data_IF_522283619317
#
_entry.id   IF_522283619317
#
_cell.length_a   1.000
_cell.length_b   1.000
_cell.length_c   1.000
_cell.angle_alpha   90.00
_cell.angle_beta   90.00
_cell.angle_gamma   90.00
#
_symmetry.space_group_name_H-M   'P 1'
#
loop_
_entity.id
_entity.type
_entity.pdbx_description
1 polymer ?
#
# COMPACT_ATOMS: atom_id res chain seq x y z
N UNK A 1 -13.46 12.54 -0.32
CA UNK A 1 -13.28 13.57 -0.89
C UNK A 1 -14.82 14.71 -0.32
N UNK A 2 -15.71 13.87 0.29
CA UNK A 2 -16.80 15.15 0.60
C UNK A 2 -16.27 15.50 2.41
N UNK A 3 -15.02 14.53 2.93
CA UNK A 3 -14.65 16.07 3.90
C UNK A 3 -14.02 16.63 3.75
N UNK A 4 -13.09 16.52 2.53
CA UNK A 4 -12.11 17.40 1.99
C UNK A 4 -13.05 18.99 1.22
N UNK A 5 -13.81 18.76 0.96
CA UNK A 5 -14.70 19.59 0.34
C UNK A 5 -15.41 20.00 1.76
N UNK A 6 -16.28 19.38 2.59
CA UNK A 6 -16.69 20.37 3.88
C UNK A 6 -15.74 21.31 4.53
N UNK A 7 -14.32 20.90 4.63
CA UNK A 7 -12.58 21.83 5.07
C UNK A 7 -12.98 22.78 4.23
N UNK A 8 -12.90 22.59 2.90
CA UNK A 8 -12.81 23.81 1.74
C UNK A 8 -13.73 24.94 2.22
N UNK A 9 -14.76 24.28 2.67
CA UNK A 9 -16.19 25.34 2.45
C UNK A 9 -16.37 25.99 3.59
N UNK A 10 -16.46 25.24 5.25
CA UNK A 10 -16.09 25.86 5.97
C UNK A 10 -14.86 25.89 6.88
N UNK A 11 -13.42 25.60 6.63
CA UNK A 11 -12.57 25.82 7.49
C UNK A 11 -12.19 27.20 7.68
N UNK A 12 -12.61 27.95 7.07
CA UNK A 12 -12.43 29.87 7.00
C UNK A 12 -13.44 30.17 8.58
N UNK A 13 -14.22 29.35 8.77
CA UNK A 13 -15.18 29.50 10.26
C UNK A 13 -14.61 29.52 11.26
N UNK A 14 -13.59 28.57 11.21
CA UNK A 14 -12.38 27.62 11.80
C UNK A 14 -11.23 29.01 12.51
N UNK A 15 -11.00 29.68 11.41
CA UNK A 15 -9.45 30.45 11.42
C UNK A 15 -8.94 29.67 10.51
N UNK A 16 -8.72 28.45 9.20
CA UNK A 16 -8.11 28.14 8.37
C UNK A 16 -7.99 29.09 7.38
N UNK A 17 -7.15 28.60 6.25
CA UNK A 17 -7.20 29.04 4.92
C UNK A 17 -7.54 28.05 3.85
N UNK A 18 -9.15 27.73 3.56
CA UNK A 18 -9.56 27.38 2.39
C UNK A 18 -8.87 27.08 1.14
N UNK A 19 -7.62 28.20 0.68
CA UNK A 19 -6.54 28.17 -0.56
C UNK A 19 -5.32 27.74 -0.18
N UNK A 20 -5.35 27.05 1.20
CA UNK A 20 -3.96 26.69 1.45
C UNK A 20 -4.31 25.18 2.87
N UNK A 21 -4.89 24.37 2.01
CA UNK A 21 -5.07 23.09 2.28
C UNK A 21 -4.12 22.16 1.88
N UNK A 22 -3.37 21.54 3.00
CA UNK A 22 -2.16 20.36 2.92
C UNK A 22 -2.94 19.12 3.53
N UNK A 23 -2.93 18.43 2.23
CA UNK A 23 -3.26 16.64 2.49
C UNK A 23 -2.16 15.87 3.06
N UNK A 24 -1.91 15.40 4.31
CA UNK A 24 -0.85 14.23 4.71
C UNK A 24 -1.73 13.41 4.94
N UNK A 25 -0.83 11.84 4.72
CA UNK A 25 -1.40 10.98 5.21
C UNK A 25 -0.41 9.59 5.19
N UNK A 26 -0.39 8.82 6.22
CA UNK A 26 0.38 7.27 6.25
C UNK A 26 0.25 6.00 5.21
N UNK A 27 0.72 5.24 4.73
CA UNK A 27 0.36 4.09 4.40
C UNK A 27 -0.75 4.31 3.17
N UNK A 28 -2.05 3.64 3.56
CA UNK A 28 -2.84 3.25 2.54
C UNK A 28 -3.58 5.20 2.85
N UNK A 29 -3.17 6.16 3.98
CA UNK A 29 -3.57 7.52 3.74
C UNK A 29 -2.77 8.40 2.97
N UNK A 30 -1.68 7.71 2.47
CA UNK A 30 -0.79 8.27 1.36
C UNK A 30 -0.95 7.95 0.09
N UNK A 31 -1.56 7.20 0.34
CA UNK A 31 -2.00 6.07 -1.23
C UNK A 31 -3.61 7.30 -1.79
N UNK A 32 -4.31 7.43 -0.66
CA UNK A 32 -5.31 8.36 -0.72
C UNK A 32 -5.01 9.45 -1.18
N UNK A 33 -3.90 10.09 -0.67
CA UNK A 33 -3.75 11.68 -0.12
C UNK A 33 -3.04 11.44 -2.39
N UNK A 34 -2.27 10.26 -2.44
CA UNK A 34 -1.70 10.48 -3.94
C UNK A 34 -2.95 10.53 -4.98
N UNK A 35 -3.82 9.12 -4.49
CA UNK A 35 -5.16 9.26 -5.21
C UNK A 35 -6.08 10.43 -5.79
N UNK A 36 -5.89 11.78 -4.23
CA UNK A 36 -6.62 12.95 -4.65
C UNK A 36 -6.05 13.84 -5.48
N UNK A 37 -4.67 13.61 -5.71
CA UNK A 37 -3.44 14.11 -6.61
C UNK A 37 -3.99 13.75 -8.27
N UNK A 38 -4.46 12.99 -8.16
CA UNK A 38 -4.79 11.99 -9.90
C UNK A 38 -6.52 12.74 -9.86
N UNK A 39 -7.14 12.57 -9.00
CA UNK A 39 -8.87 12.35 -9.01
C UNK A 39 -9.15 14.14 -9.50
N UNK A 40 -10.16 14.22 -10.66
CA UNK A 40 -10.37 15.25 -11.00
C UNK A 40 -11.35 15.81 -10.03
N UNK A 41 -12.21 15.07 -9.42
CA UNK A 41 -13.13 15.70 -8.63
C UNK A 41 -12.40 16.00 -7.48
N UNK A 42 -11.32 15.99 -6.59
CA UNK A 42 -10.61 16.36 -5.64
C UNK A 42 -8.89 17.31 -5.41
N UNK A 43 -8.76 16.95 -7.00
CA UNK A 43 -7.69 17.85 -7.02
C UNK A 43 -7.38 19.40 -7.01
N UNK A 44 -9.00 19.88 -6.94
CA UNK A 44 -8.83 20.88 -6.95
C UNK A 44 -9.43 21.58 -5.39
N UNK A 45 -8.97 21.05 -4.67
CA UNK A 45 -9.83 21.15 -2.98
C UNK A 45 -8.77 21.50 -1.82
N UNK A 46 -7.77 21.16 -2.68
CA UNK A 46 -6.01 21.35 -1.56
C UNK A 46 -5.04 22.36 -2.41
N UNK A 47 -4.41 22.97 -1.76
CA UNK A 47 -2.95 23.16 -2.38
C UNK A 47 -2.05 22.18 -2.15
N UNK A 48 -1.45 21.21 -1.50
CA UNK A 48 -0.22 21.12 -1.50
C UNK A 48 -0.34 19.54 -1.05
N UNK A 49 0.50 18.25 -0.76
CA UNK A 49 0.12 17.09 -0.20
C UNK A 49 1.65 16.67 -0.06
N UNK A 50 1.47 15.92 1.34
CA UNK A 50 2.46 15.02 2.12
C UNK A 50 2.21 13.57 1.99
N UNK A 51 2.58 12.61 1.98
CA UNK A 51 2.28 11.14 1.63
C UNK A 51 3.92 10.61 2.05
N UNK A 52 3.80 9.79 3.20
CA UNK A 52 4.58 8.85 4.39
C UNK A 52 4.41 7.47 4.05
N UNK A 53 5.59 6.71 3.41
CA UNK A 53 5.13 5.41 3.24
C UNK A 53 3.91 4.95 2.10
N UNK A 54 3.82 5.39 1.02
CA UNK A 54 2.77 5.07 0.65
C UNK A 54 2.31 5.91 -0.83
N UNK A 55 2.16 4.96 -2.12
CA UNK A 55 1.71 6.21 -3.57
C UNK A 55 1.09 4.72 -3.84
N UNK A 56 -0.09 5.78 -5.08
CA UNK A 56 -1.11 5.08 -5.76
C UNK A 56 -0.13 3.75 -6.75
N UNK A 57 0.81 4.05 -7.09
CA UNK A 57 1.96 2.98 -8.10
C UNK A 57 1.87 2.01 -7.21
N UNK A 58 2.14 1.83 -5.83
CA UNK A 58 2.19 0.49 -5.21
C UNK A 58 1.15 -0.87 -5.40
N UNK A 59 1.87 -1.71 -5.65
CA UNK A 59 0.95 -3.06 -6.03
C UNK A 59 -0.09 -3.47 -5.14
N UNK A 60 -0.70 -2.71 -4.15
CA UNK A 60 -1.57 -2.76 -2.79
C UNK A 60 -2.58 -1.98 -3.04
N UNK A 61 -2.54 -0.71 -3.76
CA UNK A 61 -2.77 0.17 -3.87
C UNK A 61 -4.20 0.41 -4.29
N UNK A 62 -4.87 -0.69 -5.45
CA UNK A 62 -5.80 -0.76 -6.12
C UNK A 62 -5.80 -2.05 -7.02
N UNK A 63 -7.32 -2.53 -6.51
CA UNK A 63 -7.18 -3.71 -7.75
C UNK A 63 -8.36 -3.57 -9.05
N UNK A 64 -8.27 -4.32 -10.31
CA UNK A 64 -9.03 -4.46 -11.39
C UNK A 64 -10.57 -4.58 -10.69
N UNK A 65 -11.56 -3.82 -11.23
CA UNK A 65 -13.22 -4.24 -11.25
C UNK A 65 -13.33 -5.27 -11.32
N UNK A 66 -12.55 -6.44 -12.24
CA UNK A 66 -13.19 -7.73 -12.08
C UNK A 66 -12.80 -8.57 -11.23
N UNK A 67 -11.43 -8.10 -10.64
CA UNK A 67 -11.06 -9.09 -9.12
C UNK A 67 -11.68 -8.37 -7.95
N UNK A 68 -11.93 -7.04 -7.80
CA UNK A 68 -12.94 -6.32 -6.70
C UNK A 68 -14.33 -6.97 -6.78
N UNK A 69 -15.21 -7.39 -8.43
CA UNK A 69 -16.41 -7.89 -8.45
C UNK A 69 -15.99 -10.05 -7.51
N UNK A 70 -15.22 -10.68 -7.67
CA UNK A 70 -14.85 -11.55 -7.31
C UNK A 70 -14.47 -11.52 -6.25
N UNK A 71 -14.28 -10.81 -5.65
CA UNK A 71 -13.73 -10.31 -3.62
C UNK A 71 -14.75 -10.14 -2.92
N UNK A 72 -15.79 -9.22 -4.26
CA UNK A 72 -17.41 -9.15 -3.27
C UNK A 72 -18.39 -10.31 -3.84
N UNK A 73 -18.18 -11.49 -4.49
CA UNK A 73 -18.88 -12.66 -4.51
C UNK A 73 -18.44 -13.66 -3.51
N UNK A 74 -17.28 -13.44 -3.20
CA UNK A 74 -16.51 -14.94 -2.15
C UNK A 74 -16.60 -14.11 -0.81
N UNK A 75 -16.87 -12.48 -0.59
CA UNK A 75 -17.06 -12.19 0.51
C UNK A 75 -19.19 -12.92 1.11
N UNK A 76 -19.82 -12.35 -0.48
CA UNK A 76 -20.99 -13.26 -0.30
C UNK A 76 -21.40 -14.43 0.46
N UNK A 77 -20.48 -15.28 -0.50
CA UNK A 77 -20.39 -16.22 -0.13
C UNK A 77 -20.34 -16.81 1.08
N UNK A 78 -18.91 -16.14 1.85
CA UNK A 78 -18.09 -16.73 2.99
C UNK A 78 -19.78 -16.40 4.13
N UNK A 79 -20.38 -15.23 4.04
CA UNK A 79 -21.57 -15.03 4.74
C UNK A 79 -22.75 -15.34 4.84
N UNK A 80 -22.96 -16.28 3.50
CA UNK A 80 -23.99 -16.93 3.28
C UNK A 80 -24.95 -16.28 3.01
N UNK A 81 -24.70 -15.31 1.91
CA UNK A 81 -25.63 -14.86 0.68
C UNK A 81 -25.55 -15.00 -0.32
N UNK A 82 -26.76 -14.50 -1.63
CA UNK A 82 -26.76 -14.89 -2.43
C UNK A 82 -25.17 -14.38 -3.34
N UNK A 83 -24.90 -14.90 -4.26
CA UNK A 83 -23.21 -14.92 -5.03
C UNK A 83 -23.36 -15.03 -6.00
N UNK A 84 -24.56 -15.13 -6.74
CA UNK A 84 -24.17 -14.83 -8.56
C UNK A 84 -24.33 -13.81 -9.16
N UNK A 85 -22.92 -14.29 -9.80
CA UNK A 85 -22.27 -13.06 -11.23
C UNK A 85 -23.47 -12.42 -11.86
N UNK A 86 -24.69 -13.01 -12.23
CA UNK A 86 -25.03 -12.66 -13.22
C UNK A 86 -26.34 -11.64 -12.57
N UNK A 87 -27.12 -11.67 -11.88
CA UNK A 87 -27.54 -11.15 -10.95
C UNK A 87 -27.01 -10.60 -9.67
N UNK A 88 -26.53 -9.54 -9.45
CA UNK A 88 -25.75 -8.75 -8.39
C UNK A 88 -27.34 -7.58 -7.28
N UNK A 89 -28.28 -7.92 -7.48
CA UNK A 89 -29.28 -7.05 -7.22
C UNK A 89 -29.47 -8.01 -5.59
N UNK A 90 -29.96 -9.42 -5.48
CA UNK A 90 -29.97 -9.88 -4.54
C UNK A 90 -28.38 -10.17 -3.50
N UNK A 91 -27.59 -10.26 -4.20
CA UNK A 91 -26.11 -10.59 -3.31
C UNK A 91 -26.18 -8.84 -2.74
N UNK A 92 -26.20 -7.90 -3.27
CA UNK A 92 -26.29 -6.39 -2.44
C UNK A 92 -27.08 -6.45 -1.55
N UNK A 93 -28.24 -6.90 -1.50
CA UNK A 93 -29.43 -7.12 -0.90
C UNK A 93 -29.56 -7.66 0.62
N UNK A 94 -28.66 -8.65 0.62
CA UNK A 94 -28.26 -9.40 1.64
C UNK A 94 -27.42 -8.80 2.28
N UNK A 95 -25.91 -8.38 1.32
CA UNK A 95 -25.22 -7.61 2.43
C UNK A 95 -25.21 -6.82 3.51
N UNK A 96 -26.39 -5.98 2.53
CA UNK A 96 -26.73 -5.01 3.16
C UNK A 96 -27.12 -5.00 4.54
N UNK A 97 -27.52 -6.19 4.89
CA UNK A 97 -27.90 -6.65 6.23
C UNK A 97 -27.58 -7.47 7.33
N UNK A 98 -26.50 -7.75 6.61
CA UNK A 98 -25.47 -8.73 7.36
C UNK A 98 -25.44 -7.60 8.52
N UNK A 99 -24.54 -8.52 9.27
CA UNK A 99 -23.71 -7.60 10.85
C UNK A 99 -22.17 -6.73 10.07
N UNK A 100 -22.50 -5.54 11.07
CA UNK A 100 -21.05 -5.52 10.11
C UNK A 100 -19.62 -6.05 10.68
N UNK A 101 -19.63 -6.61 11.71
CA UNK A 101 -18.61 -7.43 12.21
C UNK A 101 -18.56 -8.75 11.32
N UNK A 102 -19.52 -9.05 11.23
CA UNK A 102 -19.86 -10.72 10.46
C UNK A 102 -19.07 -10.10 9.14
N UNK A 103 -19.21 -8.96 8.56
CA UNK A 103 -18.92 -8.71 7.30
C UNK A 103 -16.96 -8.63 7.02
N UNK A 104 -16.35 -7.86 8.54
CA UNK A 104 -14.88 -7.95 8.16
C UNK A 104 -14.43 -8.64 9.01
N UNK A 105 -15.36 -9.53 9.51
CA UNK A 105 -14.67 -10.96 9.90
C UNK A 105 -14.33 -11.92 9.09
N UNK A 106 -14.63 -11.58 7.79
CA UNK A 106 -15.08 -12.84 6.74
C UNK A 106 -14.58 -11.99 5.68
N UNK A 107 -13.73 -11.07 5.42
CA UNK A 107 -13.44 -10.71 4.47
C UNK A 107 -11.31 -11.29 4.09
N UNK A 108 -11.29 -11.89 4.89
CA UNK A 108 -9.68 -12.40 4.68
C UNK A 108 -10.01 -14.29 4.02
N UNK A 109 -9.63 -13.87 3.01
CA UNK A 109 -9.34 -15.66 2.20
C UNK A 109 -7.50 -15.93 2.34
N UNK A 110 -7.55 -16.71 1.25
CA UNK A 110 -6.05 -16.59 0.92
C UNK A 110 -5.22 -15.56 -0.08
N UNK A 111 -4.52 -15.09 0.42
CA UNK A 111 -4.38 -13.52 0.30
C UNK A 111 -2.64 -13.39 0.56
N UNK A 112 -1.88 -12.65 -0.69
CA UNK A 112 -0.58 -12.98 -0.09
C UNK A 112 -0.04 -11.62 0.62
N UNK A 113 1.19 -11.93 1.25
CA UNK A 113 2.05 -10.45 1.69
C UNK A 113 1.21 -9.15 0.89
N UNK A 114 0.94 -8.40 2.01
CA UNK A 114 0.64 -6.96 2.01
C UNK A 114 -0.85 -6.66 0.47
N UNK A 115 -1.36 -8.11 0.76
CA UNK A 115 -2.68 -8.18 -0.16
C UNK A 115 -3.85 -7.52 0.48
N UNK A 116 -4.59 -6.43 0.36
CA UNK A 116 -5.50 -6.22 1.63
C UNK A 116 -7.09 -6.48 0.13
N UNK A 117 -7.78 -7.53 0.82
CA UNK A 117 -9.24 -7.89 0.31
C UNK A 117 -9.90 -6.70 -0.66
N UNK A 118 -10.19 -5.15 -0.09
CA UNK A 118 -11.04 -4.69 -0.10
C UNK A 118 -10.48 -2.75 -0.48
N UNK A 119 -9.78 -2.57 -1.49
CA UNK A 119 -9.19 -1.46 -1.60
C UNK A 119 -9.71 -0.58 -2.75
N UNK A 120 -9.09 0.54 -3.11
CA UNK A 120 -9.81 1.23 -4.43
C UNK A 120 -9.71 0.51 -5.70
N UNK A 121 -10.45 1.27 -6.55
CA UNK A 121 -10.56 0.69 -8.31
C UNK A 121 -10.70 1.88 -8.95
N UNK A 122 -10.65 1.80 -10.57
CA UNK A 122 -10.36 2.77 -11.03
C UNK A 122 -12.19 2.46 -11.82
N UNK A 123 -12.85 3.37 -11.23
CA UNK A 123 -14.64 3.07 -11.21
C UNK A 123 -14.68 4.22 -12.36
N UNK A 124 -14.07 5.16 -13.10
CA UNK A 124 -14.63 6.09 -14.13
C UNK A 124 -14.92 7.62 -13.50
N UNK A 125 -14.88 7.72 -12.34
CA UNK A 125 -15.47 8.86 -11.95
C UNK A 125 -14.66 9.36 -10.75
N UNK A 126 -13.99 8.54 -9.88
CA UNK A 126 -13.21 9.29 -9.05
C UNK A 126 -11.85 9.23 -9.52
N UNK A 127 -11.77 7.77 -10.03
CA UNK A 127 -10.52 7.68 -11.47
C UNK A 127 -11.11 7.35 -12.38
N UNK A 128 -10.56 8.05 -13.65
CA UNK A 128 -10.41 7.60 -15.00
C UNK A 128 -9.74 6.66 -15.47
N UNK A 129 -8.11 6.60 -15.45
CA UNK A 129 -7.56 6.08 -15.34
C UNK A 129 -6.08 5.06 -14.41
N UNK A 130 -5.73 4.43 -14.72
CA UNK A 130 -4.79 3.95 -13.68
C UNK A 130 -3.77 4.59 -13.44
N UNK A 131 -3.03 5.18 -12.06
CA UNK A 131 -2.21 5.85 -11.69
C UNK A 131 -1.19 5.97 -12.52
N UNK A 132 -0.34 4.78 -12.85
CA UNK A 132 0.77 4.43 -13.93
C UNK A 132 0.53 5.44 -14.85
N UNK A 133 -0.75 5.31 -15.79
CA UNK A 133 -0.96 5.93 -16.64
C UNK A 133 -0.94 7.41 -16.54
N UNK A 134 -1.96 7.86 -15.71
CA UNK A 134 -1.90 9.61 -15.04
C UNK A 134 -0.61 10.36 -15.23
N UNK A 135 0.08 9.16 -13.94
CA UNK A 135 1.43 9.59 -14.07
C UNK A 135 2.29 10.34 -15.17
N UNK A 136 2.34 9.06 -16.09
CA UNK A 136 2.67 8.82 -17.42
C UNK A 136 2.11 10.06 -18.86
N UNK A 137 1.04 10.07 -18.66
CA UNK A 137 0.30 11.14 -19.13
C UNK A 137 0.49 12.77 -18.71
N UNK A 138 1.01 12.73 -17.58
CA UNK A 138 1.10 14.47 -16.55
C UNK A 138 -0.17 14.59 -15.82
N UNK A 139 -1.32 13.53 -15.73
CA UNK A 139 -2.53 14.40 -16.03
C UNK A 139 -3.07 13.95 -14.07
N UNK A 140 -2.14 14.99 -13.49
CA UNK A 140 -2.78 15.31 -11.82
C UNK A 140 -2.54 16.37 -11.75
N UNK A 141 -2.54 16.91 -10.51
CA UNK A 141 -2.13 18.29 -9.68
C UNK A 141 -0.76 18.80 -9.84
N UNK A 142 -0.37 19.80 -10.49
CA UNK A 142 0.29 20.17 -10.51
C UNK A 142 0.73 21.21 -9.28
N UNK A 143 1.75 20.78 -7.98
CA UNK A 143 1.79 21.33 -6.69
C UNK A 143 2.94 20.41 -6.28
N UNK A 144 3.72 21.12 -5.29
CA UNK A 144 4.75 21.20 -4.63
C UNK A 144 4.49 19.46 -3.51
N UNK A 145 4.94 18.47 -3.39
CA UNK A 145 5.02 17.28 -2.72
C UNK A 145 5.83 17.03 -1.46
N UNK A 146 6.00 16.29 -0.35
CA UNK A 146 6.79 15.99 0.18
C UNK A 146 6.77 14.67 0.38
N UNK A 147 7.29 13.62 0.67
CA UNK A 147 7.21 12.35 0.33
C UNK A 147 8.16 11.25 0.77
N UNK A 148 8.42 10.40 1.80
CA UNK A 148 9.26 9.56 1.94
C UNK A 148 9.07 8.25 2.26
N UNK A 149 10.07 7.36 2.65
CA UNK A 149 10.00 5.85 3.31
C UNK A 149 11.02 5.74 4.65
N UNK A 150 10.62 4.81 5.76
CA UNK A 150 11.35 4.22 6.57
C UNK A 150 12.43 3.25 6.15
N UNK A 151 13.77 2.91 6.96
CA UNK A 151 14.86 2.25 6.40
C UNK A 151 13.50 0.27 6.63
N UNK A 152 12.90 0.30 7.82
CA UNK A 152 12.54 -1.25 7.60
C UNK A 152 11.07 -1.27 7.07
N UNK A 153 10.68 -0.94 6.07
CA UNK A 153 9.04 -0.78 5.79
C UNK A 153 8.89 -2.98 5.84
N UNK A 154 9.31 -3.03 5.64
CA UNK A 154 8.72 -4.99 5.27
C UNK A 154 8.51 -5.70 6.49
N UNK A 155 8.98 -5.54 7.14
CA UNK A 155 9.24 -5.90 8.76
C UNK A 155 7.71 -5.83 9.40
N UNK A 156 7.25 -5.21 9.95
CA UNK A 156 5.70 -5.26 10.39
C UNK A 156 5.17 -6.48 9.45
N UNK A 157 4.96 -6.14 8.24
CA UNK A 157 3.89 -7.12 7.21
C UNK A 157 4.59 -8.56 7.20
N UNK A 158 5.84 -9.06 7.54
CA UNK A 158 6.71 -10.18 7.59
C UNK A 158 6.25 -10.75 8.48
N UNK A 159 6.41 -9.83 10.37
CA UNK A 159 5.67 -10.56 11.11
C UNK A 159 4.18 -11.31 11.23
N UNK A 160 3.54 -10.52 10.80
CA UNK A 160 2.37 -11.07 10.50
C UNK A 160 1.54 -11.64 9.70
N UNK A 161 2.93 -12.24 8.62
CA UNK A 161 2.52 -13.05 7.71
C UNK A 161 3.28 -14.34 7.64
N UNK A 162 4.79 -14.23 8.02
CA UNK A 162 5.61 -15.55 8.22
C UNK A 162 5.66 -15.91 9.58
N UNK A 163 4.56 -15.85 10.22
CA UNK A 163 4.73 -15.66 11.98
C UNK A 163 5.56 -17.10 12.71
N UNK A 164 5.59 -18.16 12.15
CA UNK A 164 6.79 -19.33 12.59
C UNK A 164 8.40 -18.74 12.32
N UNK A 165 8.58 -18.25 11.37
CA UNK A 165 10.13 -17.46 11.13
C UNK A 165 10.23 -16.59 11.52
N UNK A 166 9.02 -15.20 11.95
CA UNK A 166 9.14 -13.73 11.94
C UNK A 166 8.40 -13.94 13.65
N UNK A 167 9.00 -14.45 14.60
CA UNK A 167 8.35 -14.59 15.89
C UNK A 167 8.66 -13.06 16.72
N UNK A 168 7.79 -12.09 17.36
CA UNK A 168 7.74 -11.34 17.62
C UNK A 168 8.74 -11.57 19.04
N UNK A 169 10.03 -12.07 19.35
CA UNK A 169 10.95 -11.90 20.14
C UNK A 169 12.19 -11.14 19.74
N UNK A 170 13.04 -10.88 20.79
CA UNK A 170 14.76 -10.70 20.74
C UNK A 170 15.41 -12.16 19.87
N UNK A 171 16.45 -11.69 19.00
CA UNK A 171 17.16 -12.70 18.70
C UNK A 171 16.61 -13.43 16.95
N UNK A 172 15.51 -13.12 16.26
CA UNK A 172 15.00 -14.05 15.51
C UNK A 172 16.54 -13.92 14.12
N UNK A 173 17.15 -15.09 13.71
CA UNK A 173 17.99 -15.04 12.36
C UNK A 173 17.49 -16.25 11.29
N UNK A 174 17.39 -15.76 10.20
CA UNK A 174 16.88 -16.61 9.57
C UNK A 174 18.10 -17.51 8.46
N UNK A 175 17.91 -19.09 8.55
CA UNK A 175 19.23 -19.36 7.63
C UNK A 175 19.19 -19.17 6.07
N UNK A 176 20.05 -19.71 5.10
CA UNK A 176 19.77 -19.63 3.57
C UNK A 176 18.69 -20.33 3.31
N UNK A 177 18.51 -21.59 4.00
CA UNK A 177 17.61 -22.78 3.32
C UNK A 177 16.18 -22.25 3.26
N UNK A 178 15.77 -21.27 4.46
CA UNK A 178 14.84 -20.33 5.14
C UNK A 178 14.39 -19.40 4.16
N UNK A 179 15.52 -18.44 3.66
CA UNK A 179 15.64 -17.46 2.83
C UNK A 179 14.92 -17.86 1.77
N UNK A 180 15.62 -19.06 1.33
CA UNK A 180 14.89 -19.33 -0.40
C UNK A 180 13.30 -19.71 -0.08
N UNK A 181 13.12 -20.12 0.74
CA UNK A 181 11.77 -20.83 0.93
C UNK A 181 11.00 -19.56 0.92
N UNK A 182 11.12 -18.83 2.11
CA UNK A 182 10.68 -17.38 2.14
C UNK A 182 10.60 -16.45 1.33
N UNK A 183 11.42 -16.32 0.29
CA UNK A 183 11.65 -15.69 -1.15
C UNK A 183 10.39 -16.53 -1.91
N UNK A 184 9.88 -17.77 -1.80
CA UNK A 184 8.97 -18.44 -2.83
C UNK A 184 7.82 -17.98 -2.08
N UNK A 185 7.62 -17.74 -0.84
CA UNK A 185 6.59 -17.46 -0.12
C UNK A 185 5.66 -16.07 -0.42
N UNK A 186 6.69 -15.17 -0.32
CA UNK A 186 6.63 -14.03 -0.14
C UNK A 186 6.47 -13.31 -1.67
N UNK A 187 6.90 -14.19 -2.59
CA UNK A 187 6.79 -14.01 -4.10
C UNK A 187 6.12 -14.93 -5.05
N UNK A 188 4.80 -15.50 -4.59
CA UNK A 188 3.83 -16.89 -5.10
C UNK A 188 3.52 -16.84 -7.01
N UNK A 189 3.97 -15.34 -6.70
CA UNK A 189 3.10 -14.97 -8.27
C UNK A 189 4.13 -15.21 -9.21
N UNK A 190 5.30 -14.82 -8.94
CA UNK A 190 6.41 -14.57 -9.96
C UNK A 190 7.21 -16.13 -10.54
N UNK A 191 7.84 -16.34 -11.44
CA UNK A 191 8.25 -17.58 -12.45
C UNK A 191 9.50 -17.69 -11.32
N UNK A 192 9.91 -18.64 -11.49
CA UNK A 192 11.10 -19.65 -11.30
C UNK A 192 12.59 -18.69 -11.61
N UNK A 193 12.14 -18.08 -12.92
CA UNK A 193 13.31 -17.14 -13.32
C UNK A 193 13.29 -16.12 -12.40
N UNK A 194 12.46 -15.23 -12.43
CA UNK A 194 12.21 -14.00 -11.71
C UNK A 194 12.09 -14.30 -10.48
N UNK A 195 12.16 -15.49 -9.47
CA UNK A 195 12.97 -16.04 -8.00
C UNK A 195 13.70 -15.83 -7.66
N UNK A 196 14.91 -16.29 -8.76
CA UNK A 196 16.22 -16.68 -8.62
C UNK A 196 16.82 -15.09 -8.90
N UNK A 197 16.25 -14.35 -9.78
CA UNK A 197 16.69 -12.56 -9.74
C UNK A 197 16.55 -12.02 -8.64
N UNK A 198 15.59 -12.54 -8.08
CA UNK A 198 15.27 -11.89 -6.41
C UNK A 198 16.08 -12.27 -5.53
N UNK A 199 16.41 -13.74 -5.75
CA UNK A 199 17.52 -14.26 -4.68
C UNK A 199 18.92 -13.57 -5.36
N UNK A 200 18.87 -13.50 -6.29
CA UNK A 200 20.52 -13.16 -6.54
C UNK A 200 20.27 -11.26 -6.13
N UNK A 201 19.33 -10.52 -6.27
CA UNK A 201 19.37 -8.92 -6.01
C UNK A 201 19.51 -8.82 -4.16
N UNK A 202 18.84 -9.86 -3.86
CA UNK A 202 19.00 -9.57 -2.37
C UNK A 202 19.95 -10.48 -1.59
N UNK A 203 21.05 -10.97 -2.37
CA UNK A 203 21.42 -11.58 -1.21
C UNK A 203 23.13 -10.96 -0.64
N UNK A 204 23.25 -11.02 0.12
CA UNK A 204 24.93 -9.76 0.62
C UNK A 204 25.89 -10.67 -0.18
N UNK A 205 26.42 -10.67 -1.45
CA UNK A 205 27.33 -11.76 -1.64
C UNK A 205 28.51 -12.26 -1.45
N UNK A 206 29.05 -10.82 0.11
CA UNK A 206 30.15 -11.02 0.32
C UNK A 206 29.95 -11.96 1.73
N UNK A 207 28.98 -12.08 2.61
CA UNK A 207 28.87 -13.34 3.89
C UNK A 207 27.51 -14.14 3.04
N UNK A 208 27.17 -14.71 1.98
CA UNK A 208 26.06 -15.14 1.38
C UNK A 208 24.74 -16.24 2.57
N UNK A 209 25.79 -16.71 3.23
CA UNK A 209 25.05 -17.72 4.13
C UNK A 209 24.91 -16.85 6.12
N UNK A 210 24.99 -15.40 5.84
CA UNK A 210 25.02 -14.50 7.26
C UNK A 210 23.17 -14.67 7.18
N UNK A 211 23.28 -15.19 8.84
CA UNK A 211 21.66 -15.44 9.09
C UNK A 211 20.98 -14.06 9.29
N UNK A 212 21.55 -13.26 9.38
CA UNK A 212 21.18 -11.71 9.53
C UNK A 212 21.21 -10.83 8.46
N UNK A 213 21.94 -10.68 7.60
CA UNK A 213 21.59 -10.52 6.30
C UNK A 213 20.53 -11.11 5.84
N UNK A 214 19.96 -12.24 5.63
CA UNK A 214 19.47 -13.17 5.16
C UNK A 214 17.86 -12.73 5.80
N UNK A 215 18.15 -12.50 6.66
CA UNK A 215 17.05 -11.80 7.40
C UNK A 215 16.57 -10.02 6.97
N UNK A 216 17.62 -9.77 6.90
CA UNK A 216 16.90 -8.47 6.91
C UNK A 216 16.99 -8.27 4.99
N UNK A 217 17.18 -8.56 4.25
CA UNK A 217 17.19 -9.16 2.89
C UNK A 217 15.68 -9.50 2.57
N UNK A 218 14.64 -10.26 3.79
CA UNK A 218 13.51 -10.29 3.35
C UNK A 218 12.56 -9.19 3.89
N UNK A 219 13.02 -8.33 4.58
CA UNK A 219 12.96 -6.87 4.90
C UNK A 219 12.60 -5.99 3.99
N UNK A 220 13.86 -5.58 3.37
CA UNK A 220 14.76 -4.97 2.28
C UNK A 220 13.11 -5.15 0.50
N UNK A 221 13.48 -6.76 0.36
CA UNK A 221 12.77 -7.18 -0.44
C UNK A 221 11.09 -6.87 -0.61
N UNK A 222 10.28 -6.84 0.28
CA UNK A 222 9.36 -6.68 0.73
C UNK A 222 8.99 -5.22 0.92
N UNK A 223 10.08 -4.09 1.87
CA UNK A 223 9.57 -2.83 1.98
C UNK A 223 9.84 -1.94 0.14
N UNK A 224 11.02 -2.50 -0.17
CA UNK A 224 11.32 -2.46 -1.51
C UNK A 224 10.27 -2.10 -2.39
N UNK A 225 10.17 -3.47 -2.96
CA UNK A 225 8.77 -3.40 -3.91
C UNK A 225 7.37 -3.02 -2.96
N UNK A 226 7.05 -3.14 -2.32
CA UNK A 226 5.49 -2.70 -1.69
C UNK A 226 5.54 -1.29 -1.37
N UNK A 227 6.57 -0.49 -0.70
CA UNK A 227 6.39 1.02 -0.50
C UNK A 227 7.62 1.78 -1.17
N UNK A 228 9.08 1.52 -1.09
CA UNK A 228 10.04 2.41 -0.99
C UNK A 228 10.23 2.67 -2.90
N UNK A 229 10.21 1.51 -3.65
CA UNK A 229 10.48 1.62 -4.70
C UNK A 229 8.93 2.69 -5.77
N UNK A 230 8.14 2.40 -4.98
CA UNK A 230 6.65 2.99 -5.16
C UNK A 230 6.67 4.52 -4.95
N UNK A 231 7.24 5.19 -3.84
CA UNK A 231 7.56 6.41 -3.82
C UNK A 231 8.56 7.15 -4.22
N UNK A 232 9.81 6.33 -4.49
CA UNK A 232 10.18 7.07 -5.42
C UNK A 232 9.85 7.19 -6.76
N UNK A 233 9.15 5.81 -7.46
CA UNK A 233 8.49 6.51 -8.78
C UNK A 233 7.87 7.81 -8.97
N UNK A 234 6.85 7.84 -8.02
CA UNK A 234 5.84 8.63 -7.90
C UNK A 234 6.43 9.97 -7.49
N UNK A 235 8.06 10.10 -7.03
CA UNK A 235 8.51 11.22 -6.85
C UNK A 235 9.31 11.55 -7.69
N UNK A 236 9.72 10.91 -8.57
CA UNK A 236 10.43 10.98 -9.45
C UNK A 236 9.19 11.48 -10.87
N UNK A 237 8.19 10.90 -10.70
CA UNK A 237 7.22 11.48 -12.28
C UNK A 237 6.55 12.88 -11.80
N UNK A 238 6.95 13.07 -10.51
CA UNK A 238 6.36 14.54 -10.14
C UNK A 238 7.67 15.90 -10.44
N UNK A 239 9.08 14.98 -10.06
CA UNK A 239 10.02 15.90 -10.51
C UNK A 239 9.71 16.39 -11.95
N UNK A 240 9.99 15.44 -12.65
CA UNK A 240 10.34 15.51 -14.11
C UNK A 240 9.42 16.52 -14.90
N UNK A 241 8.40 16.75 -14.32
CA UNK A 241 7.49 18.11 -14.51
C UNK A 241 6.97 19.42 -13.84
N UNK A 242 8.78 19.34 -13.39
CA UNK A 242 8.89 20.50 -12.95
C UNK A 242 8.09 21.20 -11.68
N UNK A 243 7.49 20.28 -10.82
CA UNK A 243 7.22 20.67 -9.22
C UNK A 243 8.44 20.29 -8.48
N UNK A 244 8.02 20.86 -7.69
CA UNK A 244 9.13 21.07 -6.13
C UNK A 244 8.37 19.37 -5.57
N UNK A 245 9.63 18.87 -5.26
CA UNK A 245 9.44 17.31 -4.82
C UNK A 245 10.65 17.51 -3.58
N UNK A 246 10.03 17.07 -2.33
CA UNK A 246 10.85 17.10 -1.31
C UNK A 246 11.05 15.70 -0.54
N UNK A 247 12.31 14.77 -0.79
CA UNK A 247 12.35 13.02 -0.14
C UNK A 247 12.42 13.45 1.21
N UNK A 248 12.47 12.35 2.12
CA UNK A 248 12.67 12.45 3.13
C UNK A 248 12.97 10.76 3.02
N UNK A 249 13.97 10.34 4.11
CA UNK A 249 14.74 8.61 4.52
C UNK A 249 14.65 8.82 5.76
N UNK A 250 13.73 8.21 6.99
CA UNK A 250 13.45 8.26 8.22
C UNK A 250 13.76 7.06 8.87
N UNK A 251 14.92 7.30 9.83
CA UNK A 251 16.24 6.34 9.90
C UNK A 251 16.09 6.43 11.93
N UNK A 252 15.36 6.73 12.09
CA UNK A 252 15.13 6.96 13.36
C UNK A 252 14.24 5.87 13.69
N UNK A 253 15.30 5.10 15.52
CA UNK A 253 14.60 4.05 16.19
C UNK A 253 14.06 4.63 17.10
N UNK A 254 12.79 4.96 17.69
CA UNK A 254 12.55 5.01 18.95
C UNK A 254 13.61 4.57 20.25
N UNK A 255 14.09 5.01 21.60
CA UNK A 255 14.80 4.47 22.16
C UNK A 255 13.77 3.60 23.56
N UNK A 256 12.01 3.78 23.31
CA UNK A 256 11.29 3.20 24.09
C UNK A 256 10.40 2.31 23.35
N UNK A 257 10.55 1.70 21.49
CA UNK A 257 10.09 1.14 20.98
C UNK A 257 10.18 -0.13 21.63
N UNK A 258 8.58 -0.60 21.33
CA UNK A 258 8.32 -2.19 22.44
C UNK A 258 8.53 -2.96 21.09
N UNK A 259 8.75 -3.03 20.06
CA UNK A 259 9.44 -4.07 19.45
C UNK A 259 10.96 -4.60 19.16
N UNK A 260 10.65 -5.81 18.77
CA UNK A 260 12.27 -6.46 18.86
C UNK A 260 13.72 -5.09 18.29
N UNK A 261 14.82 -5.95 18.70
CA UNK A 261 15.51 -4.67 18.82
C UNK A 261 16.22 -4.67 16.66
N UNK A 262 15.79 -6.01 16.42
CA UNK A 262 15.87 -6.34 14.84
C UNK A 262 14.93 -5.93 14.05
N UNK A 263 14.63 -4.81 14.39
CA UNK A 263 13.05 -4.20 13.24
C UNK A 263 13.34 -3.12 13.36
#
# INVERSE_FOLDING_TARGET
>A
LMAIQWIHDNIQAFGGNPNNITLFGESAGAVSVSLHLLSPLSRNLFSQAIMQSGSATAPWAIISREESLLRGLRLAEAVGCPHDRDDLSPVIECLKKKDAEELVNNEWGTLGICEFPFVPIIDGAFLDEHPVRSLANKNFKKTSILMGSNTEEGYYFIIYYLTELFKKEENVYVDRKEFLRAVAELNPYFNAVARQAIVFEYTDWLNPDDPVSNRDALDKMVGDYQFTCNVNEFAHRYAETGNNVYMYYYKHRTVANPWPSWT
#
